data_IF_878954151962
#
_entry.id   IF_878954151962
#
_cell.length_a   1.000
_cell.length_b   1.000
_cell.length_c   1.000
_cell.angle_alpha   90.00
_cell.angle_beta   90.00
_cell.angle_gamma   90.00
#
_symmetry.space_group_name_H-M   'P 1'
#
loop_
_entity.id
_entity.type
_entity.pdbx_description
1 polymer ?
#
# COMPACT_ATOMS: atom_id res chain seq x y z
N UNK A 1 5.10 -15.22 0.07
CA UNK A 1 3.72 -14.14 0.03
C UNK A 1 2.71 -14.14 0.31
N UNK A 2 1.37 -14.23 0.86
CA UNK A 2 0.12 -14.00 1.16
C UNK A 2 -0.39 -12.88 0.36
N UNK A 3 -1.73 -13.02 0.17
CA UNK A 3 -2.86 -12.47 -0.30
C UNK A 3 -3.85 -12.65 -0.22
N UNK A 4 -4.47 -11.88 0.26
CA UNK A 4 -5.58 -11.57 1.05
C UNK A 4 -6.86 -10.70 0.32
N UNK A 5 -7.80 -11.07 -0.23
CA UNK A 5 -8.81 -10.03 -0.59
C UNK A 5 -9.98 -9.79 0.49
N UNK A 6 -10.68 -8.58 0.23
CA UNK A 6 -11.59 -7.97 1.48
C UNK A 6 -13.08 -7.74 0.57
N UNK A 7 -13.66 -7.50 0.47
CA UNK A 7 -15.41 -6.98 0.17
C UNK A 7 -15.45 -5.84 0.69
N UNK A 8 -15.21 -4.66 0.91
CA UNK A 8 -16.00 -3.69 1.79
C UNK A 8 -17.04 -3.44 1.99
N UNK A 9 -18.00 -3.70 0.92
CA UNK A 9 -19.05 -3.70 1.05
C UNK A 9 -20.41 -5.08 1.97
N UNK A 10 -19.39 -6.12 2.23
CA UNK A 10 -19.68 -7.49 2.89
C UNK A 10 -19.68 -7.30 4.30
N UNK A 11 -20.03 -6.24 4.82
CA UNK A 11 -19.66 -5.97 6.44
C UNK A 11 -21.12 -7.05 7.03
N UNK A 12 -21.64 -7.03 6.57
CA UNK A 12 -22.68 -8.48 7.69
C UNK A 12 -22.27 -9.77 7.48
N UNK A 13 -21.53 -10.04 8.36
CA UNK A 13 -20.63 -11.27 9.08
C UNK A 13 -19.59 -11.29 8.55
N UNK A 14 -18.57 -10.88 8.06
CA UNK A 14 -17.22 -11.06 7.56
C UNK A 14 -16.58 -10.26 8.96
N UNK A 15 -15.97 -10.64 9.90
CA UNK A 15 -14.40 -10.51 10.87
C UNK A 15 -13.71 -9.48 10.25
N UNK A 16 -14.11 -7.80 10.12
CA UNK A 16 -12.64 -7.33 9.44
C UNK A 16 -11.66 -7.90 10.69
N UNK A 17 -10.62 -7.87 9.70
CA UNK A 17 -9.20 -8.63 10.69
C UNK A 17 -8.50 -7.34 11.39
N UNK A 18 -8.38 -7.84 12.28
CA UNK A 18 -8.27 -7.07 13.67
C UNK A 18 -6.45 -6.07 13.54
N UNK A 19 -6.43 -5.05 13.64
CA UNK A 19 -5.50 -3.57 13.13
C UNK A 19 -4.35 -4.46 13.48
N UNK A 20 -4.10 -5.23 14.78
CA UNK A 20 -2.05 -5.72 14.88
C UNK A 20 -2.30 -6.92 13.59
N UNK A 21 -3.36 -7.42 12.95
CA UNK A 21 -3.15 -8.24 11.72
C UNK A 21 -3.03 -7.65 10.29
N UNK A 22 -3.51 -7.03 9.91
CA UNK A 22 -3.56 -5.94 9.27
C UNK A 22 -1.75 -4.77 8.91
N UNK A 23 -1.33 -5.06 10.22
CA UNK A 23 0.08 -4.29 10.22
C UNK A 23 1.12 -5.37 9.93
N UNK A 24 0.84 -6.40 9.31
CA UNK A 24 1.51 -7.24 8.57
C UNK A 24 1.85 -7.72 7.43
N UNK A 25 0.53 -6.80 7.00
CA UNK A 25 0.34 -6.85 5.08
C UNK A 25 1.80 -5.50 4.86
N UNK A 26 1.85 -6.03 3.53
CA UNK A 26 3.19 -5.03 3.07
C UNK A 26 2.42 -3.50 2.54
N UNK A 27 1.18 -3.82 1.77
CA UNK A 27 0.06 -2.80 1.67
C UNK A 27 -0.79 -3.61 1.16
N UNK A 28 -2.01 -2.38 0.96
CA UNK A 28 -3.37 -2.46 0.67
C UNK A 28 -3.57 -1.58 -0.85
N UNK A 29 -3.94 -2.80 -1.85
CA UNK A 29 -4.05 -2.15 -3.12
C UNK A 29 -6.30 -2.06 -3.23
N UNK A 30 -6.26 -0.84 -3.79
CA UNK A 30 -7.80 -0.86 -4.25
C UNK A 30 -7.69 -1.52 -5.85
N UNK A 31 -8.55 -2.01 -6.35
CA UNK A 31 -9.30 -2.93 -7.51
C UNK A 31 -10.03 -1.47 -8.37
N UNK A 32 -10.79 -1.27 -7.70
CA UNK A 32 -11.93 -0.58 -8.02
C UNK A 32 -12.21 -1.34 -8.96
N UNK A 33 -13.49 -0.47 -10.31
CA UNK A 33 -14.26 -1.09 -11.55
C UNK A 33 -13.18 -0.90 -12.72
N UNK A 34 -13.65 -1.57 -13.63
CA UNK A 34 -13.14 -1.30 -15.05
C UNK A 34 -13.56 -0.42 -15.67
N UNK A 35 -12.62 0.27 -16.16
CA UNK A 35 -12.87 1.44 -16.93
C UNK A 35 -14.46 0.46 -18.23
N UNK A 36 -15.77 1.25 -18.56
CA UNK A 36 -16.55 0.89 -19.46
C UNK A 36 -16.13 0.30 -20.59
N UNK A 37 -15.14 0.22 -21.58
CA UNK A 37 -14.56 -0.23 -22.35
C UNK A 37 -14.24 -1.22 -22.35
N UNK A 38 -13.19 -2.04 -21.08
CA UNK A 38 -13.15 -3.25 -20.29
C UNK A 38 -13.80 -4.07 -19.82
N UNK A 39 -15.35 -2.97 -19.38
CA UNK A 39 -16.29 -3.83 -19.14
C UNK A 39 -17.17 -4.11 -19.77
N UNK A 40 -17.26 -3.56 -21.06
CA UNK A 40 -17.92 -3.97 -22.08
C UNK A 40 -17.43 -5.18 -22.78
N UNK A 41 -16.10 -5.51 -22.66
CA UNK A 41 -15.65 -6.31 -23.31
C UNK A 41 -15.53 -7.81 -22.42
N UNK A 42 -15.51 -7.50 -20.72
CA UNK A 42 -16.09 -8.74 -20.07
C UNK A 42 -17.59 -9.13 -20.63
N UNK A 43 -18.04 -8.26 -20.63
CA UNK A 43 -19.60 -8.66 -21.09
C UNK A 43 -19.62 -9.30 -22.85
N UNK A 44 -18.77 -9.10 -23.13
CA UNK A 44 -18.33 -9.26 -24.96
C UNK A 44 -17.72 -11.45 -24.54
N UNK A 45 -17.18 -11.34 -23.48
CA UNK A 45 -16.53 -12.64 -23.35
C UNK A 45 -17.20 -13.76 -23.22
N UNK A 46 -18.35 -13.82 -22.73
CA UNK A 46 -18.78 -14.95 -22.03
C UNK A 46 -18.38 -15.54 -20.98
N UNK A 47 -17.42 -14.96 -20.64
CA UNK A 47 -16.26 -15.75 -19.44
C UNK A 47 -17.21 -15.67 -18.35
N UNK A 48 -18.21 -16.49 -18.00
CA UNK A 48 -18.90 -17.22 -16.55
C UNK A 48 -17.71 -18.14 -16.08
N UNK A 49 -16.85 -18.73 -16.56
CA UNK A 49 -15.48 -19.67 -16.27
C UNK A 49 -14.52 -19.17 -16.39
N UNK A 50 -14.06 -18.58 -14.99
CA UNK A 50 -12.35 -18.11 -15.14
C UNK A 50 -11.43 -19.21 -15.10
N UNK A 51 -11.68 -19.94 -15.31
CA UNK A 51 -10.98 -21.63 -15.31
C UNK A 51 -10.41 -21.87 -16.80
N UNK A 52 -10.97 -21.08 -17.94
CA UNK A 52 -10.75 -20.98 -19.19
C UNK A 52 -9.66 -19.81 -19.43
N UNK A 53 -9.40 -18.87 -18.42
CA UNK A 53 -8.54 -17.86 -18.50
C UNK A 53 -6.79 -18.33 -18.72
N UNK A 54 -6.22 -18.87 -19.87
CA UNK A 54 -4.81 -19.64 -19.97
C UNK A 54 -3.98 -17.90 -19.71
N UNK A 55 -3.17 -17.53 -18.57
CA UNK A 55 -2.27 -16.39 -18.89
C UNK A 55 -1.49 -17.09 -19.09
N UNK A 56 -0.46 -16.12 -19.79
CA UNK A 56 1.07 -16.44 -19.88
C UNK A 56 1.96 -16.21 -18.52
N UNK A 57 2.85 -17.11 -18.75
CA UNK A 57 3.60 -17.03 -17.24
C UNK A 57 4.50 -15.82 -17.69
N UNK A 58 4.45 -14.72 -16.93
CA UNK A 58 5.38 -13.84 -17.44
C UNK A 58 6.82 -13.57 -16.52
N UNK A 59 6.44 -14.26 -15.40
CA UNK A 59 7.62 -14.49 -14.43
C UNK A 59 7.63 -16.05 -13.75
N UNK A 60 9.10 -16.34 -13.63
CA UNK A 60 8.64 -17.58 -13.13
C UNK A 60 8.86 -17.78 -11.60
N UNK A 61 8.83 -18.73 -10.32
CA UNK A 61 8.93 -18.75 -9.22
C UNK A 61 10.43 -17.75 -8.87
N UNK A 62 11.66 -18.06 -9.46
CA UNK A 62 12.88 -17.85 -8.98
C UNK A 62 13.37 -16.56 -9.38
N UNK A 63 13.16 -16.17 -10.58
CA UNK A 63 12.78 -14.88 -10.56
C UNK A 63 12.42 -13.93 -9.92
N UNK A 64 11.04 -14.18 -9.28
CA UNK A 64 10.51 -13.24 -8.27
C UNK A 64 11.28 -13.97 -6.51
N UNK A 65 11.75 -14.88 -6.57
CA UNK A 65 12.40 -14.88 -5.54
C UNK A 65 14.04 -14.28 -5.20
N UNK A 66 14.25 -14.20 -6.40
CA UNK A 66 15.80 -13.24 -6.58
C UNK A 66 15.71 -11.59 -6.75
N UNK A 67 14.28 -10.92 -7.17
CA UNK A 67 13.93 -10.06 -7.50
C UNK A 67 13.65 -9.60 -5.66
N UNK A 68 12.86 -10.65 -4.84
CA UNK A 68 12.58 -10.19 -3.41
C UNK A 68 14.10 -10.26 -2.36
N UNK A 69 14.81 -10.64 -2.68
CA UNK A 69 16.36 -10.58 -2.30
C UNK A 69 17.35 -9.22 -3.03
N UNK A 70 17.17 -8.88 -4.12
CA UNK A 70 18.08 -7.71 -4.51
C UNK A 70 16.78 -6.61 -4.09
N UNK A 71 15.75 -6.27 -3.70
CA UNK A 71 15.17 -5.56 -3.23
C UNK A 71 15.47 -4.31 -2.02
N UNK A 72 15.81 -5.56 -1.05
CA UNK A 72 16.61 -4.55 0.19
C UNK A 72 18.03 -4.20 -0.06
N UNK A 73 19.04 -4.68 -1.31
CA UNK A 73 20.03 -3.98 -1.66
C UNK A 73 20.06 -2.69 -2.41
N UNK A 74 18.78 -2.18 -2.68
CA UNK A 74 18.86 -0.92 -2.94
C UNK A 74 19.21 0.16 -2.63
N UNK A 75 19.90 1.10 -2.72
CA UNK A 75 20.55 2.24 -1.97
C UNK A 75 19.36 2.70 -1.48
N UNK A 76 19.57 3.37 0.17
CA UNK A 76 18.42 4.92 0.36
C UNK A 76 19.52 5.64 0.70
N UNK A 77 19.28 6.86 0.71
CA UNK A 77 20.22 7.82 1.32
C UNK A 77 19.90 8.35 2.34
N UNK A 78 20.48 8.90 3.48
CA UNK A 78 19.99 9.24 4.70
C UNK A 78 19.47 10.11 5.30
N UNK A 79 19.41 11.13 4.48
CA UNK A 79 18.32 12.14 3.85
C UNK A 79 17.20 11.63 3.37
N UNK A 80 16.45 10.93 2.42
CA UNK A 80 15.11 9.99 2.18
C UNK A 80 14.98 9.13 3.25
N UNK A 81 15.89 8.70 4.42
CA UNK A 81 15.51 7.74 5.04
C UNK A 81 15.00 8.50 6.15
N UNK A 82 15.54 10.25 6.52
CA UNK A 82 15.08 10.95 7.37
C UNK A 82 13.50 11.49 7.30
N UNK A 83 13.29 11.48 5.65
CA UNK A 83 12.00 12.16 4.83
C UNK A 83 11.02 10.88 5.33
N UNK A 84 11.14 9.96 5.23
CA UNK A 84 10.62 8.53 5.65
C UNK A 84 9.85 8.60 6.97
N UNK A 85 11.28 8.65 7.86
CA UNK A 85 10.98 8.77 8.93
C UNK A 85 10.37 9.90 9.83
N UNK A 86 10.37 11.13 9.55
CA UNK A 86 9.39 12.14 9.17
C UNK A 86 8.08 12.24 9.79
N UNK A 87 7.93 11.44 8.43
CA UNK A 87 6.26 11.29 7.82
C UNK A 87 6.01 10.34 9.10
N UNK A 88 6.62 8.94 8.98
CA UNK A 88 6.48 8.19 10.25
C UNK A 88 5.97 8.70 11.40
N UNK A 89 6.94 9.97 12.07
CA UNK A 89 6.78 10.56 13.07
C UNK A 89 5.67 11.60 12.86
N UNK A 90 5.13 12.37 11.87
CA UNK A 90 4.03 13.26 12.45
C UNK A 90 2.67 12.10 12.33
N UNK A 91 2.66 11.08 11.71
CA UNK A 91 1.55 9.99 12.14
C UNK A 91 1.41 9.62 13.65
N UNK A 92 2.59 9.65 14.08
CA UNK A 92 2.57 9.42 15.46
C UNK A 92 2.11 10.54 16.36
N UNK A 93 1.87 11.72 15.66
CA UNK A 93 1.55 13.39 16.71
C UNK A 93 0.19 13.72 16.02
N UNK A 94 -0.14 13.43 15.20
CA UNK A 94 -1.23 13.20 14.69
C UNK A 94 -2.71 13.15 15.65
N UNK A 95 -3.35 13.88 16.03
CA UNK A 95 -4.34 14.02 16.79
C UNK A 95 -5.73 13.38 16.78
N UNK A 96 -5.88 12.93 15.29
CA UNK A 96 -6.80 12.21 14.72
C UNK A 96 -6.62 11.02 14.75
N UNK A 97 -5.49 10.45 14.69
CA UNK A 97 -5.36 9.29 14.51
C UNK A 97 -5.27 8.50 16.22
N UNK A 98 -5.64 7.28 16.67
CA UNK A 98 -5.46 6.96 17.79
C UNK A 98 -4.05 6.01 17.90
N UNK A 99 -3.61 5.50 17.01
CA UNK A 99 -2.23 5.13 16.91
C UNK A 99 -1.60 5.46 15.72
N UNK A 100 -0.26 6.06 15.47
CA UNK A 100 0.72 6.06 14.16
C UNK A 100 1.25 5.06 13.95
N UNK A 101 2.16 4.82 12.76
CA UNK A 101 2.60 4.16 12.16
C UNK A 101 3.71 3.32 12.75
N UNK A 102 4.13 1.97 13.22
CA UNK A 102 4.31 1.43 14.02
C UNK A 102 6.04 0.79 13.09
N UNK A 103 6.91 0.62 13.74
CA UNK A 103 8.24 0.93 13.22
C UNK A 103 8.28 -0.52 12.37
N UNK A 104 7.01 -1.35 12.07
CA UNK A 104 7.53 -2.54 10.88
C UNK A 104 6.77 -1.33 10.05
N UNK A 105 5.60 -1.07 10.14
CA UNK A 105 5.41 0.26 9.50
C UNK A 105 6.28 0.74 8.62
N UNK A 106 7.29 1.65 9.10
CA UNK A 106 8.25 2.24 8.49
C UNK A 106 9.60 1.44 7.99
N UNK A 107 9.58 -0.21 8.15
CA UNK A 107 10.24 -0.99 7.65
C UNK A 107 9.61 -1.21 6.08
N UNK A 108 8.43 -1.50 6.21
CA UNK A 108 7.29 -1.69 5.12
C UNK A 108 7.72 -0.82 3.95
N UNK A 109 7.22 0.17 4.51
CA UNK A 109 7.55 1.87 3.69
C UNK A 109 8.80 1.74 3.07
N UNK A 110 10.36 1.95 3.62
CA UNK A 110 11.50 1.92 3.19
C UNK A 110 11.38 0.63 2.10
N UNK A 111 10.73 -1.06 2.31
CA UNK A 111 11.03 -1.48 1.52
C UNK A 111 10.34 -2.13 0.13
N UNK A 112 8.79 -1.27 0.28
CA UNK A 112 8.19 -0.75 -0.85
C UNK A 112 9.09 0.02 -1.72
N UNK A 113 9.59 1.30 -0.89
CA UNK A 113 10.63 2.23 -1.87
C UNK A 113 11.54 1.60 -2.43
N UNK A 114 12.10 0.59 -1.86
CA UNK A 114 13.32 0.05 -2.30
C UNK A 114 12.90 -1.07 -3.99
N UNK A 115 11.75 -1.49 -3.51
CA UNK A 115 11.10 -2.56 -4.72
C UNK A 115 10.43 -1.77 -6.18
N UNK A 116 9.84 -0.18 -5.37
CA UNK A 116 9.59 0.46 -6.76
C UNK A 116 10.90 0.82 -7.28
N UNK A 117 11.90 1.03 -6.81
CA UNK A 117 13.35 1.84 -7.48
C UNK A 117 13.61 0.67 -8.39
N UNK A 118 13.87 -0.32 -7.85
CA UNK A 118 14.36 -1.70 -8.57
C UNK A 118 13.21 -1.99 -9.94
N UNK A 119 12.18 -2.03 -9.24
CA UNK A 119 11.25 -2.47 -10.67
C UNK A 119 10.89 -1.19 -12.22
N UNK A 120 11.42 0.41 -11.09
CA UNK A 120 11.67 0.87 -12.64
C UNK A 120 13.84 0.74 -12.70
N UNK A 121 14.13 -0.03 -12.45
CA UNK A 121 15.82 -0.05 -13.08
C UNK A 121 16.70 0.56 -12.48
N UNK A 122 16.40 1.47 -10.86
CA UNK A 122 17.34 2.69 -10.39
C UNK A 122 17.60 1.41 -8.84
N UNK A 123 18.84 1.89 -8.91
CA UNK A 123 19.79 1.20 -7.85
C UNK A 123 19.84 2.15 -6.58
N UNK A 124 19.22 3.11 -6.58
CA UNK A 124 18.62 4.18 -5.48
C UNK A 124 17.53 4.46 -5.44
N UNK A 125 16.72 4.97 -4.10
CA UNK A 125 15.71 5.46 -3.64
C UNK A 125 15.82 6.89 -3.72
N UNK A 126 14.61 7.23 -4.22
CA UNK A 126 14.29 8.86 -4.62
C UNK A 126 13.12 9.10 -3.88
N UNK A 127 12.77 10.70 -3.50
CA UNK A 127 11.61 11.20 -2.35
C UNK A 127 10.25 10.60 -3.09
N UNK A 128 10.57 10.17 -4.43
CA UNK A 128 9.02 10.50 -5.35
C UNK A 128 8.85 8.71 -5.64
N UNK A 129 9.80 7.92 -5.18
CA UNK A 129 9.19 6.54 -4.56
C UNK A 129 8.32 6.53 -3.28
N UNK A 130 8.97 7.39 -2.01
CA UNK A 130 8.50 7.91 -1.07
C UNK A 130 6.92 8.28 -1.27
N UNK A 131 6.23 8.84 -1.80
CA UNK A 131 5.26 9.61 -2.66
C UNK A 131 4.35 8.57 -3.24
N UNK A 132 5.05 7.58 -4.01
CA UNK A 132 4.61 6.56 -4.61
C UNK A 132 3.76 5.75 -3.68
N UNK A 133 4.26 5.33 -3.03
CA UNK A 133 3.76 3.61 -1.90
C UNK A 133 3.77 4.20 -0.41
N UNK A 134 3.86 5.53 -0.09
CA UNK A 134 3.31 5.98 1.22
C UNK A 134 1.66 5.55 1.61
N UNK A 135 0.52 5.96 0.81
CA UNK A 135 -0.26 5.79 0.80
C UNK A 135 -0.61 4.14 0.89
N UNK A 136 -0.57 3.06 -0.31
CA UNK A 136 -0.98 1.80 0.09
C UNK A 136 -0.10 1.11 1.49
N UNK A 137 1.16 1.79 1.24
CA UNK A 137 1.51 1.01 2.56
C UNK A 137 1.20 1.37 4.10
N UNK A 138 0.56 2.63 4.30
CA UNK A 138 0.43 3.19 6.01
C UNK A 138 -0.95 3.42 5.58
N UNK A 139 -1.93 3.77 4.68
CA UNK A 139 -3.30 3.80 5.03
C UNK A 139 -4.11 2.97 6.31
N UNK A 140 -4.11 1.78 5.57
CA UNK A 140 -4.03 0.41 6.37
C UNK A 140 -3.70 0.08 8.13
N UNK A 141 -2.47 0.52 8.08
CA UNK A 141 -2.00 0.75 9.76
C UNK A 141 -2.58 1.86 10.88
N UNK A 142 -3.16 2.71 10.40
CA UNK A 142 -3.88 3.97 11.05
C UNK A 142 -5.23 3.32 10.74
N UNK A 143 -5.69 4.17 12.56
CA UNK A 143 -7.16 4.10 12.83
C UNK A 143 -7.54 5.59 13.11
N UNK A 144 -8.42 6.05 13.26
CA UNK A 144 -9.01 7.27 14.19
C UNK A 144 -9.87 7.06 15.13
N UNK A 145 -9.57 8.30 16.02
CA UNK A 145 -10.09 8.29 16.76
C UNK A 145 -11.54 8.15 17.52
N UNK A 146 -12.10 8.79 16.37
CA UNK A 146 -13.59 8.93 16.25
C UNK A 146 -14.03 7.85 15.11
N UNK A 147 -14.32 6.75 15.16
CA UNK A 147 -14.67 5.46 14.46
C UNK A 147 -16.20 6.44 14.17
N UNK A 148 -16.58 6.50 12.33
CA UNK A 148 -17.44 6.85 11.65
C UNK A 148 -18.00 5.14 12.02
N UNK A 149 -19.55 4.64 11.54
CA UNK A 149 -20.47 3.96 11.09
C UNK A 149 -20.15 3.60 9.76
N UNK A 150 -19.32 4.09 8.90
CA UNK A 150 -19.30 4.11 7.37
C UNK A 150 -17.58 3.92 7.58
N UNK A 151 -17.37 2.80 7.26
CA UNK A 151 -15.75 2.29 7.03
C UNK A 151 -15.14 2.81 5.69
N UNK A 152 -15.99 3.27 4.54
CA UNK A 152 -15.00 4.28 3.27
C UNK A 152 -15.23 5.37 3.52
N UNK A 153 -15.87 5.97 4.51
CA UNK A 153 -15.72 7.55 5.26
C UNK A 153 -14.27 7.36 6.19
N UNK A 154 -14.20 6.60 7.12
CA UNK A 154 -13.10 6.72 7.76
C UNK A 154 -11.87 6.29 6.73
N UNK A 155 -11.75 5.74 6.07
CA UNK A 155 -10.71 5.45 4.52
C UNK A 155 -10.61 6.46 4.32
N UNK A 156 -11.78 7.11 3.76
CA UNK A 156 -11.33 8.51 3.00
C UNK A 156 -10.70 9.21 4.01
N UNK A 157 -11.24 9.74 5.00
CA UNK A 157 -10.33 10.61 6.08
C UNK A 157 -9.16 10.11 6.43
N UNK A 158 -8.89 8.87 6.88
CA UNK A 158 -7.20 8.64 6.60
C UNK A 158 -6.51 8.73 5.66
N UNK A 159 -7.04 8.50 4.55
CA UNK A 159 -6.38 9.36 3.06
C UNK A 159 -5.79 10.51 3.60
N UNK A 160 -6.82 11.43 3.29
CA UNK A 160 -6.69 13.11 3.25
C UNK A 160 -5.69 13.59 4.20
N UNK A 161 -5.58 12.74 5.79
CA UNK A 161 -5.20 13.38 6.80
C UNK A 161 -3.52 12.67 6.23
N UNK A 162 -3.42 11.95 6.28
CA UNK A 162 -2.07 11.07 5.60
C UNK A 162 -1.43 12.08 4.40
N UNK A 163 -2.42 12.42 3.67
CA UNK A 163 -1.99 13.14 2.03
C UNK A 163 -1.69 14.20 2.63
N UNK A 164 -1.99 14.88 3.64
CA UNK A 164 -2.11 16.55 4.54
C UNK A 164 -0.54 16.32 5.39
N UNK A 165 -0.31 15.61 6.39
CA UNK A 165 0.87 14.96 6.44
C UNK A 165 2.09 15.30 5.77
N UNK A 166 2.10 14.42 4.40
CA UNK A 166 2.85 14.07 3.58
C UNK A 166 3.16 15.63 2.78
N UNK A 167 2.38 16.24 2.71
CA UNK A 167 2.48 17.59 2.35
C UNK A 167 3.21 18.39 2.66
N UNK A 168 3.07 18.48 4.12
CA UNK A 168 3.89 19.53 5.19
C UNK A 168 5.45 19.03 5.31
N UNK A 169 5.60 18.10 4.73
CA UNK A 169 7.30 17.26 4.86
C UNK A 169 7.93 17.85 4.27
N UNK A 170 8.78 18.36 3.93
CA UNK A 170 9.60 19.09 3.05
C UNK A 170 10.20 17.73 2.40
N UNK A 171 10.34 17.40 0.80
CA UNK A 171 11.47 16.86 0.42
C UNK A 171 12.78 17.08 0.64
N UNK A 172 13.89 16.06 0.86
CA UNK A 172 15.32 16.06 0.35
C UNK A 172 15.44 16.77 -0.81
N UNK A 173 16.56 17.66 -0.94
CA UNK A 173 16.74 18.09 -2.21
C UNK A 173 17.30 17.29 -2.43
#
# INVERSE_FOLDING_TARGET
MVFATQNPVDNEGAYALPESQMDRFLMRIRMGYPDRENELDILRSDLIHYDDLSLPSVLNRQEILDLQRLAPSVFVEESVLRYLLDIVHATREEPDFKAGVSTRGALSLKLACQARALLVGREFVIPEDVLAVYEPVLTHRLSVRQQTADLLEERGFVQDRLAAIVERIPQPI
#
